data_IF_412996560025
#
_entry.id   IF_412996560025
#
_cell.length_a   1.000
_cell.length_b   1.000
_cell.length_c   1.000
_cell.angle_alpha   90.00
_cell.angle_beta   90.00
_cell.angle_gamma   90.00
#
_symmetry.space_group_name_H-M   'P 1'
#
loop_
_entity.id
_entity.type
_entity.pdbx_description
1 polymer ?
#
# COMPACT_ATOMS: atom_id res chain seq x y z
N UNK A 1 19.44 -16.16 -2.32
CA UNK A 1 18.67 -15.94 -1.16
C UNK A 1 17.40 -16.16 -1.06
N UNK A 2 16.89 -14.87 -1.62
CA UNK A 2 15.39 -14.34 -1.83
C UNK A 2 14.47 -15.23 -1.67
N UNK A 3 14.27 -16.68 -2.62
CA UNK A 3 13.83 -17.80 -2.96
C UNK A 3 13.53 -18.21 -2.18
N UNK A 4 14.31 -18.34 -1.13
CA UNK A 4 14.55 -19.76 0.09
C UNK A 4 13.49 -19.01 1.50
N UNK A 5 13.73 -17.91 1.09
CA UNK A 5 12.97 -16.56 1.97
C UNK A 5 11.38 -16.29 1.71
N UNK A 6 11.29 -16.69 0.43
CA UNK A 6 9.95 -15.72 -0.25
C UNK A 6 8.67 -16.03 0.56
N UNK A 7 8.65 -17.48 1.21
CA UNK A 7 7.16 -17.08 2.04
C UNK A 7 7.51 -16.13 3.46
N UNK A 8 8.52 -16.07 4.07
CA UNK A 8 8.75 -15.24 4.96
C UNK A 8 8.51 -13.54 4.55
N UNK A 9 8.85 -13.73 3.46
CA UNK A 9 8.81 -12.10 3.02
C UNK A 9 7.26 -12.09 2.09
N UNK A 10 6.84 -13.56 1.55
CA UNK A 10 5.26 -12.95 1.89
C UNK A 10 4.73 -12.63 3.23
N UNK A 11 4.60 -12.87 3.55
CA UNK A 11 3.93 -12.52 5.13
C UNK A 11 4.15 -11.24 5.41
N UNK A 12 5.69 -10.77 5.32
CA UNK A 12 5.76 -8.95 5.59
C UNK A 12 4.79 -8.58 4.73
N UNK A 13 5.34 -8.55 3.37
CA UNK A 13 4.67 -7.95 2.23
C UNK A 13 2.75 -7.79 2.22
N UNK A 14 2.58 -9.18 3.25
CA UNK A 14 0.84 -9.27 2.94
C UNK A 14 0.60 -8.27 3.70
N UNK A 15 1.15 -8.54 4.94
CA UNK A 15 1.12 -7.60 6.52
C UNK A 15 0.15 -6.34 6.61
N UNK A 16 0.59 -5.65 5.72
CA UNK A 16 -0.20 -4.50 5.85
C UNK A 16 -1.63 -4.59 4.73
N UNK A 17 -1.99 -4.85 4.29
CA UNK A 17 -2.99 -5.30 3.32
C UNK A 17 -4.08 -5.99 4.61
N UNK A 18 -3.57 -6.85 5.60
CA UNK A 18 -4.23 -7.62 6.27
C UNK A 18 -4.78 -6.64 7.57
N UNK A 19 -4.08 -6.08 7.84
CA UNK A 19 -4.02 -4.82 8.79
C UNK A 19 -5.07 -4.08 7.97
N UNK A 20 -5.05 -3.42 7.39
CA UNK A 20 -5.87 -2.29 6.49
C UNK A 20 -7.31 -3.27 6.18
N UNK A 21 -7.37 -4.64 5.54
CA UNK A 21 -8.72 -5.15 5.63
C UNK A 21 -9.71 -5.14 7.04
N UNK A 22 -8.72 -5.94 8.17
CA UNK A 22 -9.26 -5.75 9.50
C UNK A 22 -9.29 -4.52 9.70
N UNK A 23 -8.83 -3.33 9.86
CA UNK A 23 -9.06 -2.52 10.50
C UNK A 23 -10.89 -1.41 9.50
N UNK A 24 -11.02 -1.82 8.27
CA UNK A 24 -12.60 -1.94 7.90
C UNK A 24 -13.36 -3.03 7.68
N UNK A 25 -13.50 -3.58 8.29
CA UNK A 25 -13.88 -4.90 8.80
C UNK A 25 -14.23 -5.89 7.61
N UNK A 26 -12.94 -5.52 6.60
CA UNK A 26 -13.37 -6.64 5.13
C UNK A 26 -12.80 -7.99 5.40
N UNK A 27 -13.30 -9.07 4.82
CA UNK A 27 -12.49 -10.64 4.89
C UNK A 27 -11.35 -10.43 4.82
N UNK A 28 -10.87 -10.82 5.56
CA UNK A 28 -8.76 -11.37 5.07
C UNK A 28 -8.81 -12.48 4.36
N UNK A 29 -9.45 -12.39 3.34
CA UNK A 29 -9.12 -13.23 2.01
C UNK A 29 -8.89 -13.06 1.32
N UNK A 30 -7.87 -13.35 0.25
CA UNK A 30 -7.29 -12.79 -1.21
C UNK A 30 -7.38 -13.85 -2.04
N UNK A 31 -7.79 -13.30 -3.19
CA UNK A 31 -7.85 -13.96 -4.50
C UNK A 31 -7.16 -14.52 -5.36
N UNK A 32 -7.10 -15.26 -5.50
CA UNK A 32 -6.17 -15.69 -6.68
C UNK A 32 -6.73 -16.34 -8.09
N UNK A 33 -6.69 -15.40 -8.94
CA UNK A 33 -8.02 -15.63 -10.32
C UNK A 33 -7.78 -16.62 -11.44
N UNK A 34 -6.17 -17.03 -11.42
CA UNK A 34 -5.92 -18.40 -12.21
C UNK A 34 -4.53 -18.97 -11.03
N UNK A 35 -4.32 -20.33 -11.22
CA UNK A 35 -3.72 -21.22 -11.09
C UNK A 35 -1.86 -20.46 -11.47
N UNK A 36 -1.66 -19.73 -12.33
CA UNK A 36 -0.65 -19.36 -12.94
C UNK A 36 -0.04 -17.76 -12.05
N UNK A 37 -1.33 -17.16 -11.47
CA UNK A 37 -0.76 -16.11 -10.57
C UNK A 37 -0.56 -16.24 -9.40
N UNK A 38 -0.59 -17.44 -8.61
CA UNK A 38 0.02 -18.09 -7.82
C UNK A 38 1.65 -17.88 -7.84
N UNK A 39 2.23 -18.54 -9.18
CA UNK A 39 3.69 -18.39 -9.32
C UNK A 39 4.21 -17.19 -9.59
N UNK A 40 3.25 -16.32 -10.27
CA UNK A 40 3.57 -14.35 -10.46
C UNK A 40 3.73 -13.86 -8.72
N UNK A 41 2.65 -14.37 -8.20
CA UNK A 41 3.22 -13.73 -6.79
C UNK A 41 4.80 -14.23 -6.35
N UNK A 42 4.97 -15.37 -6.45
CA UNK A 42 6.37 -15.48 -5.96
C UNK A 42 7.18 -15.03 -6.59
N UNK A 43 6.90 -14.54 -7.75
CA UNK A 43 7.91 -13.84 -8.76
C UNK A 43 8.16 -12.59 -8.47
N UNK A 44 7.07 -12.09 -7.91
CA UNK A 44 6.57 -10.91 -7.60
C UNK A 44 7.45 -9.91 -6.53
N UNK A 45 7.73 -11.08 -5.12
CA UNK A 45 7.81 -10.90 -4.03
C UNK A 45 9.48 -11.45 -3.62
N UNK A 46 9.96 -11.99 -4.77
CA UNK A 46 11.49 -12.25 -5.30
C UNK A 46 12.03 -10.94 -5.81
N UNK A 47 10.85 -10.27 -6.54
CA UNK A 47 11.78 -9.10 -7.44
C UNK A 47 11.59 -7.75 -6.26
N UNK A 48 10.32 -7.86 -5.56
CA UNK A 48 10.60 -6.95 -4.85
C UNK A 48 11.93 -6.81 -3.66
N UNK A 49 11.85 -8.31 -2.81
CA UNK A 49 12.97 -8.31 -2.29
C UNK A 49 14.06 -8.19 -2.82
N UNK A 50 14.39 -8.60 -4.06
CA UNK A 50 15.91 -8.06 -4.61
C UNK A 50 16.24 -6.63 -5.09
N UNK A 51 15.06 -5.94 -5.17
CA UNK A 51 15.68 -4.43 -5.77
C UNK A 51 15.55 -3.86 -4.32
N UNK A 52 14.93 -4.10 -3.15
CA UNK A 52 15.02 -3.55 -1.77
C UNK A 52 16.67 -3.50 -1.16
N UNK A 53 16.89 -4.97 -1.53
CA UNK A 53 18.64 -5.75 -1.39
C UNK A 53 19.23 -5.30 -2.12
N UNK A 54 19.16 -5.22 -3.49
CA UNK A 54 20.05 -4.60 -4.32
C UNK A 54 20.25 -3.43 -4.70
N UNK A 55 19.39 -2.80 -4.42
CA UNK A 55 18.93 -1.38 -4.55
C UNK A 55 20.38 -0.28 -4.51
N UNK A 56 20.87 -0.20 -2.68
CA UNK A 56 21.57 0.38 -2.70
C UNK A 56 23.22 -0.27 -3.49
N UNK A 57 23.58 -1.10 -3.80
CA UNK A 57 23.61 -1.76 -4.77
C UNK A 57 23.83 -0.66 -6.42
N UNK A 58 22.48 -0.93 -6.49
CA UNK A 58 22.01 0.07 -8.07
C UNK A 58 22.87 1.52 -7.86
N UNK A 59 22.32 2.00 -6.87
CA UNK A 59 23.03 3.36 -6.18
C UNK A 59 24.16 3.83 -6.22
N UNK A 60 24.95 3.04 -5.84
CA UNK A 60 26.69 3.26 -5.41
C UNK A 60 26.87 2.88 -6.83
N UNK A 61 26.22 1.89 -8.27
CA UNK A 61 27.09 1.84 -9.81
C UNK A 61 26.31 2.86 -10.34
N UNK A 62 25.17 3.06 -9.81
CA UNK A 62 25.07 4.86 -10.75
C UNK A 62 25.81 6.02 -10.22
N UNK A 63 25.87 6.23 -8.82
CA UNK A 63 26.91 6.86 -8.55
C UNK A 63 28.39 6.68 -9.28
N UNK A 64 29.11 5.83 -9.12
CA UNK A 64 30.25 5.04 -9.87
C UNK A 64 30.18 5.91 -11.33
N UNK A 65 29.00 5.40 -12.18
CA UNK A 65 28.68 5.92 -13.80
C UNK A 65 29.24 7.16 -13.42
N UNK A 66 28.45 8.40 -13.13
CA UNK A 66 28.34 9.75 -13.00
C UNK A 66 29.66 10.08 -12.41
N UNK A 67 30.28 9.77 -11.35
CA UNK A 67 31.70 10.05 -11.26
C UNK A 67 32.80 9.79 -12.79
N UNK A 68 32.10 8.37 -12.93
CA UNK A 68 33.39 8.72 -14.76
C UNK A 68 33.49 9.97 -15.72
N UNK A 69 31.93 10.64 -15.83
CA UNK A 69 32.23 11.19 -16.56
C UNK A 69 32.35 12.83 -16.05
N UNK A 70 32.73 12.91 -14.68
CA UNK A 70 33.39 13.81 -13.99
C UNK A 70 34.64 14.45 -14.06
N UNK A 71 35.30 16.24 -13.65
CA UNK A 71 36.43 16.13 -13.76
C UNK A 71 37.18 15.49 -12.04
N UNK A 72 38.76 15.30 -12.18
CA UNK A 72 39.34 14.93 -10.95
C UNK A 72 38.57 15.56 -9.99
N UNK A 73 38.81 16.67 -9.69
CA UNK A 73 38.03 17.59 -8.59
C UNK A 73 36.78 17.23 -8.05
N UNK A 74 35.87 16.91 -8.86
CA UNK A 74 34.43 16.64 -8.75
C UNK A 74 34.34 14.99 -8.21
N UNK A 75 34.66 14.10 -8.46
CA UNK A 75 35.12 13.08 -8.37
C UNK A 75 35.06 12.18 -7.39
N UNK A 76 35.78 13.25 -6.06
CA UNK A 76 35.73 12.56 -5.06
C UNK A 76 34.61 13.08 -4.21
N UNK A 77 34.00 13.99 -4.34
CA UNK A 77 33.05 14.49 -3.42
C UNK A 77 31.93 13.44 -4.54
N UNK A 78 31.50 13.36 -5.42
CA UNK A 78 30.22 12.63 -5.75
C UNK A 78 30.38 11.26 -5.24
N UNK A 79 31.78 10.24 -4.92
CA UNK A 79 31.66 9.21 -3.76
C UNK A 79 31.39 9.36 -2.51
N UNK A 80 31.74 10.74 -1.78
CA UNK A 80 31.01 10.99 -0.65
C UNK A 80 29.26 11.26 -0.49
N UNK A 81 28.76 11.52 -1.88
CA UNK A 81 27.52 10.96 -1.77
C UNK A 81 26.65 9.74 -2.13
N UNK A 82 27.56 8.64 -2.14
CA UNK A 82 27.03 7.72 -1.75
C UNK A 82 26.65 6.95 -1.32
N UNK A 83 27.17 7.15 0.27
CA UNK A 83 26.66 6.83 1.74
C UNK A 83 25.29 7.47 1.88
N UNK A 84 24.62 8.85 1.79
CA UNK A 84 23.60 9.77 2.13
C UNK A 84 22.95 8.81 1.04
N UNK A 85 22.91 8.52 -0.20
CA UNK A 85 22.28 7.67 -1.04
C UNK A 85 22.01 6.88 -0.72
N UNK A 86 22.55 5.73 -0.28
CA UNK A 86 22.11 4.51 0.04
C UNK A 86 21.38 4.58 1.31
N UNK A 87 21.49 5.75 2.38
CA UNK A 87 20.40 6.03 3.64
C UNK A 87 18.87 6.13 3.24
N UNK A 88 19.13 7.43 1.86
CA UNK A 88 17.63 7.62 1.81
C UNK A 88 17.29 7.08 1.08
N UNK A 89 17.21 6.20 0.05
CA UNK A 89 17.09 4.66 -0.65
C UNK A 89 16.47 4.07 0.36
N UNK A 90 17.38 3.76 1.93
CA UNK A 90 16.81 3.00 2.87
C UNK A 90 15.26 3.64 3.51
N UNK A 91 16.03 4.77 3.77
CA UNK A 91 14.43 5.66 4.19
C UNK A 91 13.11 5.91 3.53
N UNK A 92 13.58 5.73 2.41
CA UNK A 92 12.39 6.01 0.88
C UNK A 92 11.59 4.36 1.47
N UNK A 93 12.30 3.60 1.32
CA UNK A 93 11.45 2.24 1.30
C UNK A 93 10.83 1.69 2.38
N UNK A 94 11.36 2.26 3.36
CA UNK A 94 10.88 2.63 4.61
C UNK A 94 9.69 3.32 5.13
N UNK A 95 9.96 4.29 4.93
CA UNK A 95 8.83 5.54 4.91
C UNK A 95 7.74 5.38 4.18
N UNK A 96 7.79 4.22 2.66
CA UNK A 96 7.02 3.76 1.94
C UNK A 96 6.17 2.13 2.92
N UNK A 97 6.93 1.68 3.02
CA UNK A 97 5.97 0.70 3.87
C UNK A 97 5.57 0.87 4.64
N UNK A 98 6.33 1.39 5.68
CA UNK A 98 5.36 2.02 7.35
C UNK A 98 4.04 3.08 7.05
N UNK A 99 4.20 4.05 6.35
CA UNK A 99 3.38 5.15 6.47
C UNK A 99 2.18 5.18 4.47
N UNK A 100 3.19 4.74 3.52
CA UNK A 100 2.83 5.28 2.53
C UNK A 100 1.93 4.69 2.23
N UNK A 101 2.34 2.61 2.44
CA UNK A 101 1.64 1.94 2.18
C UNK A 101 0.13 1.81 2.57
N UNK A 102 0.33 1.78 3.92
CA UNK A 102 -0.86 1.71 5.03
C UNK A 102 -2.05 2.47 5.18
N UNK A 103 -1.17 4.28 4.53
CA UNK A 103 -2.37 4.91 4.41
C UNK A 103 -3.34 4.97 3.12
N UNK A 104 -2.48 4.63 2.27
CA UNK A 104 -3.17 4.00 0.68
C UNK A 104 -4.22 3.03 0.99
N UNK A 105 -3.74 1.71 1.52
CA UNK A 105 -4.56 0.97 1.60
C UNK A 105 -5.63 0.80 2.60
N UNK A 106 -5.45 1.66 3.95
CA UNK A 106 -6.90 2.05 4.64
C UNK A 106 -7.92 2.45 3.68
N UNK A 107 -7.61 4.16 2.97
CA UNK A 107 -8.32 4.54 2.12
C UNK A 107 -8.98 3.43 1.00
N UNK A 108 -7.70 3.09 0.32
CA UNK A 108 -8.49 2.37 -0.49
C UNK A 108 -9.34 0.81 -0.61
N UNK A 109 -9.35 0.97 1.33
CA UNK A 109 -10.69 -0.84 1.17
C UNK A 109 -11.29 0.15 1.74
N UNK A 110 -11.66 1.29 2.28
CA UNK A 110 -12.36 2.17 3.02
C UNK A 110 -13.27 2.76 2.01
N UNK A 111 -12.85 3.18 1.02
CA UNK A 111 -13.32 4.02 -0.24
C UNK A 111 -14.61 2.54 -0.89
N UNK A 112 -14.63 1.17 -0.87
CA UNK A 112 -15.40 0.66 -1.28
C UNK A 112 -16.46 0.79 -0.52
N UNK A 113 -16.33 1.09 0.72
CA UNK A 113 -17.86 0.96 2.00
C UNK A 113 -18.78 2.56 1.82
N UNK A 114 -18.03 3.35 0.92
CA UNK A 114 -18.92 4.96 1.24
C UNK A 114 -19.31 4.82 -0.45
N UNK A 115 -19.35 3.63 -1.38
CA UNK A 115 -20.49 3.80 -2.17
C UNK A 115 -21.61 2.79 -1.67
N UNK A 116 -22.54 3.69 -1.21
CA UNK A 116 -23.81 2.47 -0.47
C UNK A 116 -24.89 2.08 -1.99
N UNK A 117 -25.17 0.95 -2.00
CA UNK A 117 -26.05 0.47 -3.12
C UNK A 117 -27.16 1.00 -2.91
N UNK A 118 -27.76 1.35 -4.05
CA UNK A 118 -29.17 2.17 -4.26
C UNK A 118 -29.74 1.20 -3.70
N UNK A 119 -31.45 1.43 -2.73
CA UNK A 119 -32.15 0.27 -2.24
C UNK A 119 -33.38 0.41 -3.71
N UNK A 120 -32.84 -0.34 -4.04
CA UNK A 120 -34.01 -0.62 -5.39
C UNK A 120 -35.04 -1.17 -5.31
N UNK A 121 -36.09 -0.15 -4.31
CA UNK A 121 -37.40 -0.33 -4.54
C UNK A 121 -37.93 -0.53 -6.02
N UNK A 122 -38.76 -2.07 -6.64
CA UNK A 122 -38.57 -1.96 -7.93
C UNK A 122 -39.87 -1.31 -8.14
N UNK A 123 -40.40 -0.46 -9.18
CA UNK A 123 -41.20 -0.06 -9.30
C UNK A 123 -41.93 -0.68 -9.84
N UNK A 124 -43.62 -0.54 -10.15
CA UNK A 124 -44.61 -1.80 -10.59
C UNK A 124 -44.66 -2.19 -11.80
N UNK A 125 -44.22 -1.14 -12.76
CA UNK A 125 -43.56 -1.74 -14.39
C UNK A 125 -42.63 -2.47 -13.70
N UNK A 126 -41.47 -2.45 -13.57
CA UNK A 126 -40.24 -3.07 -13.01
C UNK A 126 -40.72 -5.05 -12.29
N UNK A 127 -41.37 -4.60 -10.82
CA UNK A 127 -42.45 -5.82 -10.96
C UNK A 127 -42.99 -6.51 -11.70
N UNK A 128 -43.68 -6.10 -12.25
CA UNK A 128 -44.15 -6.92 -13.78
C UNK A 128 -43.33 -7.29 -14.38
N UNK A 129 -42.15 -6.88 -15.07
CA UNK A 129 -41.39 -7.15 -16.08
C UNK A 129 -40.21 -8.46 -15.65
N UNK A 130 -39.81 -7.87 -14.49
CA UNK A 130 -38.79 -9.02 -13.66
C UNK A 130 -39.41 -9.96 -13.29
N UNK A 131 -41.15 -10.15 -13.07
CA UNK A 131 -41.43 -10.96 -11.97
C UNK A 131 -41.24 -11.17 -11.07
N UNK A 132 -40.59 -10.17 -10.59
CA UNK A 132 -39.83 -9.98 -8.95
C UNK A 132 -41.40 -10.27 -7.80
N UNK A 133 -41.62 -11.32 -7.43
CA UNK A 133 -42.73 -11.49 -6.67
C UNK A 133 -42.39 -10.30 -5.31
N UNK A 134 -43.62 -9.46 -5.11
CA UNK A 134 -43.39 -8.96 -3.87
C UNK A 134 -42.76 -9.73 -2.86
N UNK A 135 -41.75 -9.02 -1.99
CA UNK A 135 -41.47 -9.55 -0.70
C UNK A 135 -42.71 -9.82 0.30
N UNK A 136 -42.81 -11.07 0.58
CA UNK A 136 -43.97 -11.28 1.22
C UNK A 136 -43.89 -10.62 2.20
N UNK A 137 -45.29 -9.70 2.33
CA UNK A 137 -45.24 -8.97 4.00
C UNK A 137 -44.91 -9.51 5.03
N UNK A 138 -43.47 -9.16 6.02
CA UNK A 138 -43.15 -9.76 6.30
C UNK A 138 -44.24 -10.26 7.71
N UNK A 139 -44.45 -11.81 7.30
CA UNK A 139 -45.45 -12.67 8.00
C UNK A 139 -45.23 -12.33 9.47
N UNK A 140 -46.11 -12.40 9.85
CA UNK A 140 -45.85 -12.14 11.82
C UNK A 140 -44.59 -12.60 12.43
N UNK A 141 -43.45 -12.26 12.96
CA UNK A 141 -42.54 -12.79 13.52
C UNK A 141 -43.12 -14.11 14.60
N UNK A 142 -42.98 -15.04 14.26
CA UNK A 142 -43.00 -16.39 14.97
C UNK A 142 -42.44 -16.51 16.50
N UNK A 143 -43.32 -16.47 17.69
CA UNK A 143 -42.96 -15.62 18.64
C UNK A 143 -41.34 -16.33 18.90
N UNK A 144 -40.50 -15.38 19.30
CA UNK A 144 -39.53 -15.79 19.60
C UNK A 144 -38.92 -16.45 21.02
N UNK A 145 -39.97 -17.14 21.59
CA UNK A 145 -40.47 -18.20 23.15
C UNK A 145 -39.22 -19.39 22.59
N UNK A 146 -39.10 -20.22 21.70
CA UNK A 146 -38.02 -21.49 20.92
C UNK A 146 -37.28 -21.51 20.52
N UNK A 147 -36.26 -20.15 19.42
CA UNK A 147 -35.36 -20.66 19.18
C UNK A 147 -34.01 -21.16 19.88
N UNK A 148 -33.39 -21.89 19.23
CA UNK A 148 -32.47 -22.82 19.29
C UNK A 148 -31.32 -21.39 20.02
N UNK A 149 -31.19 -21.84 21.20
CA UNK A 149 -29.72 -20.80 21.57
C UNK A 149 -28.32 -21.17 21.67
N UNK A 150 -27.71 -20.88 20.53
CA UNK A 150 -26.50 -21.23 20.48
C UNK A 150 -25.30 -20.51 21.38
N UNK A 151 -24.50 -21.44 22.12
CA UNK A 151 -23.15 -20.97 23.48
C UNK A 151 -22.66 -19.90 22.61
N UNK A 152 -22.62 -18.73 22.76
CA UNK A 152 -21.68 -17.53 22.93
C UNK A 152 -20.40 -17.59 23.78
N UNK A 153 -18.97 -17.75 23.92
CA UNK A 153 -18.39 -17.78 24.36
C UNK A 153 -17.21 -16.84 24.18
N UNK A 154 -16.78 -16.55 25.24
CA UNK A 154 -15.39 -15.50 24.43
C UNK A 154 -14.15 -16.16 24.35
N UNK A 155 -13.92 -17.49 24.74
CA UNK A 155 -12.58 -18.33 24.55
C UNK A 155 -13.48 -19.99 23.82
N UNK A 156 -12.67 -20.40 23.04
CA UNK A 156 -12.97 -21.67 22.49
C UNK A 156 -13.07 -22.92 23.91
N UNK A 157 -13.76 -23.37 24.04
CA UNK A 157 -13.84 -24.84 24.15
C UNK A 157 -12.77 -25.46 24.33
N UNK A 158 -12.37 -26.27 25.27
CA UNK A 158 -10.64 -27.31 25.06
C UNK A 158 -11.24 -27.97 24.50
N UNK A 159 -12.00 -29.30 25.02
CA UNK A 159 -12.45 -29.95 24.52
C UNK A 159 -14.08 -30.71 24.07
N UNK A 160 -14.38 -29.46 22.86
CA UNK A 160 -15.86 -29.43 22.79
C UNK A 160 -16.22 -31.09 22.32
N UNK A 161 -17.37 -31.57 22.33
CA UNK A 161 -17.76 -32.79 21.86
C UNK A 161 -18.08 -32.63 20.42
N UNK A 162 -18.19 -33.46 20.06
CA UNK A 162 -18.59 -34.02 18.08
C UNK A 162 -19.50 -33.62 18.20
N UNK A 163 -20.02 -32.74 17.26
CA UNK A 163 -21.55 -32.03 17.15
C UNK A 163 -21.52 -30.81 17.63
N UNK A 164 -20.71 -30.15 18.74
CA UNK A 164 -20.83 -28.74 19.66
C UNK A 164 -21.01 -27.92 18.33
N UNK A 165 -21.66 -26.74 18.78
CA UNK A 165 -21.98 -25.44 18.14
C UNK A 165 -21.66 -24.31 19.31
N UNK A 166 -20.81 -23.63 18.44
CA UNK A 166 -20.83 -22.00 19.41
C UNK A 166 -20.12 -21.09 19.21
N UNK A 167 -20.37 -20.22 19.17
CA UNK A 167 -20.19 -18.46 18.98
C UNK A 167 -19.34 -17.91 19.52
N UNK A 168 -18.29 -17.68 19.27
CA UNK A 168 -16.40 -16.73 19.64
C UNK A 168 -17.18 -15.54 19.22
N UNK A 169 -17.38 -14.87 20.44
CA UNK A 169 -16.97 -13.40 20.12
C UNK A 169 -15.91 -12.33 20.03
N UNK A 170 -15.07 -12.98 20.44
CA UNK A 170 -13.59 -12.19 20.33
C UNK A 170 -12.89 -12.25 18.91
N UNK A 171 -13.61 -14.13 17.94
CA UNK A 171 -12.94 -14.17 16.62
C UNK A 171 -14.12 -13.82 15.96
N UNK A 172 -15.57 -13.65 16.04
CA UNK A 172 -16.46 -13.30 15.24
C UNK A 172 -16.72 -14.54 14.36
N UNK A 173 -17.02 -15.24 15.01
CA UNK A 173 -16.66 -16.73 14.32
C UNK A 173 -18.05 -17.81 14.93
N UNK A 174 -18.66 -18.01 13.98
CA UNK A 174 -19.39 -19.47 14.65
C UNK A 174 -18.40 -20.72 14.25
N UNK A 175 -18.82 -21.28 14.94
CA UNK A 175 -17.48 -22.80 15.19
C UNK A 175 -18.77 -23.81 15.29
N UNK A 176 -18.14 -24.92 15.00
CA UNK A 176 -18.56 -26.34 14.80
C UNK A 176 -17.62 -27.76 15.01
N UNK A 177 -17.83 -28.45 16.05
CA UNK A 177 -16.76 -29.48 16.12
C UNK A 177 -17.61 -30.44 15.09
N UNK A 178 -16.65 -30.88 14.02
CA UNK A 178 -16.79 -32.08 13.40
C UNK A 178 -15.64 -33.43 13.80
N UNK A 179 -15.74 -34.65 13.81
CA UNK A 179 -14.74 -35.78 14.09
C UNK A 179 -13.40 -35.45 14.01
N UNK A 180 -13.42 -34.66 12.69
CA UNK A 180 -12.14 -34.69 12.44
C UNK A 180 -10.72 -33.14 12.77
N UNK A 181 -11.89 -32.03 12.84
CA UNK A 181 -11.45 -30.96 12.94
C UNK A 181 -12.57 -30.08 13.51
N UNK A 182 -12.33 -28.60 14.05
CA UNK A 182 -13.32 -27.57 14.17
C UNK A 182 -13.12 -27.18 12.61
N UNK A 183 -14.55 -26.53 12.40
CA UNK A 183 -15.03 -25.79 11.49
C UNK A 183 -15.31 -24.67 11.40
N UNK A 184 -14.84 -23.23 10.97
CA UNK A 184 -15.36 -21.93 11.33
C UNK A 184 -15.80 -21.30 10.30
N UNK A 185 -16.71 -20.40 10.85
CA UNK A 185 -17.64 -19.54 9.61
C UNK A 185 -17.61 -17.85 10.15
N UNK A 186 -16.98 -17.13 9.44
CA UNK A 186 -16.90 -15.63 10.27
C UNK A 186 -18.25 -15.24 9.81
N UNK A 187 -18.90 -14.36 10.59
CA UNK A 187 -19.93 -13.52 10.22
C UNK A 187 -19.16 -12.26 10.29
N UNK A 188 -20.12 -11.78 8.98
CA UNK A 188 -19.79 -10.20 8.79
C UNK A 188 -21.44 -9.69 9.19
N UNK A 189 -20.93 -8.67 10.23
CA UNK A 189 -22.00 -7.53 10.67
C UNK A 189 -22.93 -7.07 9.41
N UNK A 190 -24.45 -7.35 9.47
CA UNK A 190 -25.55 -6.86 8.43
C UNK A 190 -25.18 -5.57 8.45
N UNK A 191 -24.06 -4.81 7.50
CA UNK A 191 -23.69 -3.29 7.08
C UNK A 191 -24.45 -3.65 6.29
N UNK A 192 -24.87 -2.22 5.64
CA UNK A 192 -25.30 -1.69 4.27
C UNK A 192 -24.59 -2.33 3.55
N UNK A 193 -25.12 -3.27 2.30
CA UNK A 193 -24.31 -3.99 1.40
C UNK A 193 -23.86 -2.80 0.61
N UNK A 194 -22.31 -3.05 0.87
CA UNK A 194 -21.55 -2.09 -0.39
C UNK A 194 -21.79 -2.50 -1.27
N UNK A 195 -21.85 -1.17 -2.70
CA UNK A 195 -22.02 -1.66 -3.74
C UNK A 195 -21.09 -2.70 -4.38
N UNK A 196 -19.89 -2.08 -3.82
CA UNK A 196 -19.09 -2.95 -4.17
C UNK A 196 -18.00 -4.25 -3.40
N UNK A 197 -18.66 -5.23 -2.79
CA UNK A 197 -17.02 -6.29 -2.38
C UNK A 197 -15.47 -6.07 -2.43
N UNK A 198 -15.17 -5.47 -2.29
CA UNK A 198 -13.70 -5.11 -2.30
C UNK A 198 -12.84 -6.86 -2.15
N UNK A 199 -12.47 -7.33 -3.27
CA UNK A 199 -12.00 -8.31 -3.20
C UNK A 199 -10.58 -8.26 -3.99
N UNK A 200 -9.54 -8.22 -2.84
CA UNK A 200 -8.01 -7.86 -3.56
C UNK A 200 -7.55 -8.90 -4.17
N UNK A 201 -6.77 -9.07 -5.45
CA UNK A 201 -6.10 -9.89 -5.88
C UNK A 201 -4.71 -10.03 -5.69
N UNK A 202 -4.12 -10.93 -4.95
CA UNK A 202 -3.14 -10.89 -4.28
C UNK A 202 -1.97 -10.26 -5.43
N UNK A 203 -1.81 -10.64 -6.93
CA UNK A 203 -1.12 -10.60 -7.31
C UNK A 203 -1.31 -8.78 -7.87
N UNK A 204 -2.54 -8.06 -7.90
CA UNK A 204 -2.51 -7.18 -8.08
C UNK A 204 -1.53 -6.02 -7.10
N UNK A 205 -1.98 -6.25 -5.65
CA UNK A 205 -1.27 -6.19 -4.44
C UNK A 205 -0.04 -6.12 -4.65
N UNK A 206 0.27 -6.95 -4.87
CA UNK A 206 2.32 -7.07 -4.91
C UNK A 206 2.22 -6.13 -5.68
N UNK A 207 2.05 -6.03 -7.37
CA UNK A 207 2.68 -5.31 -8.52
C UNK A 207 2.18 -3.45 -7.90
N UNK A 208 1.28 -2.90 -7.17
CA UNK A 208 1.23 -1.91 -6.12
C UNK A 208 2.32 -1.72 -5.47
N UNK A 209 2.46 -2.62 -4.80
CA UNK A 209 3.47 -2.56 -3.55
C UNK A 209 5.20 -2.46 -4.42
N UNK A 210 5.35 -3.00 -5.65
CA UNK A 210 6.44 -3.13 -6.15
C UNK A 210 6.48 -1.58 -6.68
N UNK A 211 5.45 -1.01 -7.59
CA UNK A 211 5.42 0.44 -8.04
C UNK A 211 5.82 1.30 -6.98
N UNK A 212 5.30 1.21 -5.99
CA UNK A 212 5.20 2.14 -4.93
C UNK A 212 7.00 2.14 -4.37
N UNK A 213 7.67 1.14 -3.96
CA UNK A 213 9.05 0.60 -3.79
C UNK A 213 9.99 1.17 -4.92
N UNK A 214 9.62 0.91 -6.09
CA UNK A 214 10.42 1.49 -6.84
C UNK A 214 10.35 3.70 -7.10
N UNK A 215 8.88 3.42 -6.46
CA UNK A 215 8.81 5.85 -6.85
C UNK A 215 9.30 6.03 -5.69
N UNK A 216 9.27 5.61 -4.21
CA UNK A 216 9.74 5.94 -3.05
C UNK A 216 11.29 6.13 -2.76
N UNK A 217 11.75 4.95 -3.33
CA UNK A 217 13.06 4.75 -4.00
C UNK A 217 13.57 5.81 -4.79
N UNK A 218 13.20 5.91 -5.63
CA UNK A 218 13.67 6.90 -6.78
C UNK A 218 13.59 8.25 -6.14
N UNK A 219 12.18 8.61 -6.08
CA UNK A 219 11.67 10.05 -5.09
C UNK A 219 12.66 10.54 -3.82
N UNK A 220 12.88 10.04 -3.19
CA UNK A 220 13.74 9.90 -1.77
C UNK A 220 15.68 10.02 -2.75
N UNK A 221 15.62 9.99 -3.74
CA UNK A 221 17.38 10.66 -4.48
C UNK A 221 17.12 11.70 -4.60
N UNK A 222 15.86 12.29 -4.71
CA UNK A 222 15.70 13.66 -5.22
C UNK A 222 16.38 14.69 -4.68
N UNK A 223 16.57 14.95 -3.34
CA UNK A 223 17.74 16.02 -2.31
C UNK A 223 18.90 15.94 -2.83
N UNK A 224 19.36 14.73 -3.39
CA UNK A 224 20.97 14.65 -4.06
C UNK A 224 21.45 14.87 -4.71
N UNK A 225 19.98 14.50 -6.22
CA UNK A 225 19.92 14.89 -7.16
C UNK A 225 19.96 16.73 -7.49
N UNK A 226 19.58 17.34 -6.83
CA UNK A 226 19.44 18.78 -6.71
C UNK A 226 20.95 19.31 -5.83
N UNK A 227 21.18 18.71 -5.61
CA UNK A 227 22.53 18.99 -4.55
C UNK A 227 23.55 18.61 -5.53
N UNK A 228 23.60 17.62 -6.25
CA UNK A 228 24.82 17.29 -7.27
C UNK A 228 24.30 18.33 -8.56
N UNK A 229 23.58 18.61 -9.12
CA UNK A 229 22.79 19.47 -10.52
C UNK A 229 23.38 20.81 -9.97
N UNK A 230 23.07 21.29 -8.55
CA UNK A 230 23.69 22.76 -7.86
C UNK A 230 25.46 22.77 -8.03
N UNK A 231 26.07 21.70 -7.62
CA UNK A 231 27.33 21.97 -7.02
C UNK A 231 28.25 21.53 -8.38
N UNK A 232 28.06 20.63 -9.79
CA UNK A 232 28.75 21.04 -10.63
C UNK A 232 28.01 21.97 -11.55
N UNK A 233 27.63 22.83 -11.46
CA UNK A 233 26.93 24.06 -11.96
C UNK A 233 26.24 23.78 -13.37
N UNK A 234 25.67 22.66 -13.25
CA UNK A 234 24.72 21.97 -14.19
C UNK A 234 23.43 23.01 -14.31
N UNK A 235 22.99 22.90 -13.10
CA UNK A 235 21.98 23.86 -13.01
C UNK A 235 22.07 24.98 -11.65
N UNK A 236 22.38 26.32 -11.77
CA UNK A 236 22.56 27.22 -10.69
C UNK A 236 21.25 27.04 -9.56
N UNK A 237 21.20 27.67 -8.79
CA UNK A 237 20.34 27.81 -7.39
C UNK A 237 19.45 28.57 -7.60
N UNK A 238 19.94 29.58 -7.93
CA UNK A 238 18.78 30.71 -9.05
C UNK A 238 18.10 30.21 -9.45
N UNK A 239 18.42 29.40 -11.05
CA UNK A 239 17.82 29.09 -11.57
C UNK A 239 16.35 27.77 -11.09
N UNK A 240 17.30 26.79 -10.12
CA UNK A 240 16.16 25.92 -9.46
C UNK A 240 14.52 26.76 -8.56
N UNK A 241 15.40 28.01 -8.31
CA UNK A 241 14.43 28.52 -7.47
C UNK A 241 13.61 29.44 -8.59
N UNK A 242 13.94 30.23 -9.16
CA UNK A 242 13.46 31.01 -10.46
C UNK A 242 11.95 29.72 -10.85
N UNK A 243 12.44 28.38 -11.64
CA UNK A 243 11.69 27.56 -12.15
C UNK A 243 11.10 26.68 -10.91
N UNK A 244 10.70 27.22 -9.71
CA UNK A 244 10.54 26.21 -9.07
C UNK A 244 9.00 25.79 -9.22
N UNK A 245 8.04 26.46 -9.97
CA UNK A 245 6.54 26.45 -10.07
C UNK A 245 6.46 24.96 -11.49
N UNK A 246 7.84 24.92 -11.85
CA UNK A 246 7.85 23.94 -13.15
C UNK A 246 8.23 22.91 -12.28
N UNK A 247 9.47 23.06 -11.69
CA UNK A 247 9.51 21.59 -10.92
C UNK A 247 8.66 21.02 -10.19
N UNK A 248 7.47 21.69 -9.39
CA UNK A 248 6.72 21.23 -8.85
C UNK A 248 5.39 20.71 -9.80
N UNK A 249 5.32 21.38 -10.65
CA UNK A 249 4.10 20.51 -11.60
C UNK A 249 4.93 19.57 -12.67
N UNK A 250 6.33 19.38 -12.41
CA UNK A 250 7.00 18.22 -12.68
C UNK A 250 6.89 16.73 -12.01
N UNK A 251 7.14 17.29 -10.72
CA UNK A 251 6.62 16.10 -9.85
C UNK A 251 5.78 16.17 -9.42
N UNK A 252 4.41 16.72 -9.49
CA UNK A 252 3.29 16.33 -9.75
C UNK A 252 2.92 15.48 -10.88
N UNK A 253 3.12 15.81 -11.64
CA UNK A 253 2.83 15.09 -13.43
C UNK A 253 3.40 13.71 -13.13
N UNK A 254 4.86 13.35 -12.69
CA UNK A 254 5.48 12.24 -12.51
C UNK A 254 4.68 11.57 -11.41
N UNK A 255 4.32 12.14 -10.15
CA UNK A 255 3.72 11.46 -9.28
C UNK A 255 2.43 11.12 -9.49
N UNK A 256 1.76 11.28 -10.50
CA UNK A 256 0.47 11.03 -10.98
C UNK A 256 0.90 10.17 -11.89
N UNK A 257 1.71 10.01 -12.58
CA UNK A 257 1.66 8.60 -12.95
C UNK A 257 2.29 7.68 -12.57
N UNK A 258 3.18 7.65 -11.70
CA UNK A 258 3.20 6.30 -10.69
C UNK A 258 2.35 6.13 -9.79
N UNK A 259 1.48 6.53 -9.47
CA UNK A 259 0.42 6.93 -8.26
C UNK A 259 -0.62 6.21 -8.64
N UNK A 260 -1.53 4.96 -7.87
CA UNK A 260 -3.06 4.68 -8.86
C UNK A 260 -4.00 5.69 -8.60
N UNK A 261 -5.05 5.62 -9.58
CA UNK A 261 -5.94 6.92 -10.03
C UNK A 261 -6.37 7.05 -8.74
N UNK A 262 -6.01 7.15 -7.98
CA UNK A 262 -6.70 8.02 -6.18
C UNK A 262 -5.74 8.94 -5.76
N UNK A 263 -6.71 10.08 -5.93
CA UNK A 263 -6.53 10.98 -4.65
C UNK A 263 -5.43 11.50 -3.69
N UNK A 264 -5.68 10.39 -2.80
CA UNK A 264 -5.08 10.59 -1.47
C UNK A 264 -3.58 9.86 -2.03
N UNK A 265 -3.52 8.30 -2.72
CA UNK A 265 -2.05 8.05 -2.89
C UNK A 265 -1.36 8.76 -3.87
N UNK A 266 -2.03 10.23 -4.47
CA UNK A 266 -1.48 10.72 -5.09
C UNK A 266 -0.92 11.56 -4.23
N UNK A 267 -1.51 12.50 -3.70
CA UNK A 267 -0.97 13.23 -2.59
C UNK A 267 -0.07 12.80 -1.66
N UNK A 268 -0.19 11.53 -1.38
CA UNK A 268 0.75 11.26 -0.15
C UNK A 268 2.45 10.57 -1.05
N UNK A 269 2.35 10.35 -2.32
CA UNK A 269 3.12 10.56 -3.17
C UNK A 269 3.85 11.80 -3.32
N UNK A 270 3.45 12.65 -3.69
CA UNK A 270 3.55 14.44 -4.22
C UNK A 270 4.10 14.61 -3.07
N UNK A 271 3.91 14.64 -1.72
CA UNK A 271 3.81 15.68 -1.03
C UNK A 271 5.44 15.68 -0.34
N UNK A 272 5.83 13.81 -0.12
CA UNK A 272 6.84 13.98 0.40
C UNK A 272 8.47 14.01 -0.95
N UNK A 273 7.78 14.11 -1.84
CA UNK A 273 8.37 14.54 -3.43
C UNK A 273 8.93 16.04 -3.00
N UNK A 274 7.93 16.88 -2.87
CA UNK A 274 7.81 18.44 -2.97
C UNK A 274 8.95 18.87 -1.92
N UNK A 275 8.25 18.26 -0.68
CA UNK A 275 9.39 18.58 0.93
C UNK A 275 10.54 18.07 0.08
N UNK A 276 11.59 17.14 -0.28
CA UNK A 276 12.33 16.56 -0.59
C UNK A 276 13.07 17.01 -1.42
N UNK A 277 12.32 17.86 -2.22
CA UNK A 277 12.92 18.72 -3.18
C UNK A 277 13.33 20.28 -2.82
N UNK A 278 12.48 20.59 -2.02
CA UNK A 278 12.70 21.66 -1.01
C UNK A 278 14.08 22.00 -0.16
N UNK A 279 13.82 20.45 0.52
CA UNK A 279 15.11 20.36 1.72
C UNK A 279 15.95 20.57 0.25
N UNK A 280 16.38 19.89 -1.07
CA UNK A 280 17.77 19.16 -1.81
C UNK A 280 17.96 20.91 -2.22
N UNK A 281 17.12 21.81 -2.37
CA UNK A 281 17.15 23.01 -2.92
C UNK A 281 17.97 24.19 -1.58
N UNK A 282 17.36 23.67 -0.12
CA UNK A 282 17.93 24.38 0.48
C UNK A 282 19.42 24.25 1.26
N UNK A 283 19.49 22.54 1.03
CA UNK A 283 21.03 21.98 0.87
C UNK A 283 21.87 22.63 0.12
N UNK A 284 21.42 22.91 -0.96
CA UNK A 284 22.54 23.37 -2.12
C UNK A 284 22.88 24.75 -1.91
N UNK A 285 21.81 25.56 -1.58
CA UNK A 285 21.79 26.85 -1.74
C UNK A 285 22.97 27.12 -0.56
N UNK A 286 23.06 26.78 0.67
CA UNK A 286 24.01 26.49 1.67
C UNK A 286 25.57 26.38 1.16
N UNK A 287 25.69 25.54 0.40
CA UNK A 287 27.07 25.01 -0.03
C UNK A 287 27.09 25.50 -1.12
N UNK A 288 26.31 26.48 -1.96
CA UNK A 288 27.03 27.55 -3.01
C UNK A 288 27.18 28.77 -2.69
N UNK A 289 26.64 29.35 -1.29
CA UNK A 289 27.23 30.40 -0.92
C UNK A 289 28.69 30.82 -0.91
N UNK A 290 29.19 31.65 -1.57
CA UNK A 290 30.50 32.10 -1.75
C UNK A 290 30.74 33.01 -0.17
N UNK A 291 31.86 32.41 0.26
CA UNK A 291 32.73 33.09 1.19
C UNK A 291 32.44 34.30 0.93
N UNK A 292 31.99 35.23 1.48
CA UNK A 292 32.52 36.56 1.79
C UNK A 292 33.85 37.36 1.84
N UNK A 293 34.47 37.92 0.83
CA UNK A 293 35.47 38.67 0.78
C UNK A 293 35.99 38.59 2.25
N UNK A 294 37.40 38.44 2.53
CA UNK A 294 37.77 38.53 3.29
C UNK A 294 38.38 40.29 3.10
N UNK A 295 37.86 41.08 3.53
CA UNK A 295 38.16 42.56 4.22
C UNK A 295 39.76 42.61 4.37
#
# INVERSE_FOLDING_TARGET
PCIFFARYLLEVLVRPLVLALRANNQPETLLATSPAETLLVYVKVVLISALILGGPYIIYQLWTFVAAGLYPNERAWVHRLTLPSVLLFLLGVAFMYLFALLVSLNFLVGFGNWLPLPRANPNALEQRLLSVSPAAPATTQPALENWPTVPVVAQDPAEPPVGAIWFNVNEHRFKVRQPDRVYSYQFQPDQQRAMVSSHFKIGEYLSFVLLLTIAFGVAFQLPLVVVFLARTGLVPVETMRRYRKVAILLIVFIACMLAPPDLLSHLLLSGPMLILFEIGVLIAARQTTPAAPAD
#
